data_IF_119103895087
#
_entry.id   IF_119103895087
#
_cell.length_a   1.000
_cell.length_b   1.000
_cell.length_c   1.000
_cell.angle_alpha   90.00
_cell.angle_beta   90.00
_cell.angle_gamma   90.00
#
_symmetry.space_group_name_H-M   'P 1'
#
loop_
_entity.id
_entity.type
_entity.pdbx_description
1 polymer ?
#
# COMPACT_ATOMS: atom_id res chain seq x y z
N UNK A 1 -9.31 -21.36 52.16
CA UNK A 1 -8.41 -19.72 52.30
C UNK A 1 -9.74 -19.38 51.51
N UNK A 2 -9.74 -17.89 51.70
CA UNK A 2 -10.52 -16.70 51.15
C UNK A 2 -9.08 -15.96 50.26
N UNK A 3 -9.87 -15.95 49.24
CA UNK A 3 -8.83 -15.02 47.80
C UNK A 3 -10.09 -14.21 47.55
N UNK A 4 -9.33 -13.03 47.70
CA UNK A 4 -9.99 -11.46 46.58
C UNK A 4 -9.91 -12.09 45.33
N UNK A 5 -11.25 -11.26 44.61
CA UNK A 5 -11.27 -10.97 43.01
C UNK A 5 -9.82 -10.75 42.57
N UNK A 6 -8.98 -9.97 42.79
CA UNK A 6 -7.68 -9.92 42.22
C UNK A 6 -6.74 -11.08 42.73
N UNK A 7 -6.70 -11.36 43.45
CA UNK A 7 -5.70 -12.54 43.40
C UNK A 7 -6.18 -13.77 42.61
N UNK A 8 -8.05 -13.85 42.50
CA UNK A 8 -8.17 -15.08 41.47
C UNK A 8 -7.98 -14.66 40.22
N UNK A 9 -7.60 -13.59 39.70
CA UNK A 9 -7.34 -13.16 38.45
C UNK A 9 -6.26 -13.45 38.04
N UNK A 10 -5.36 -13.02 39.15
CA UNK A 10 -3.77 -13.62 38.78
C UNK A 10 -3.49 -15.21 39.03
N UNK A 11 -4.07 -15.96 39.58
CA UNK A 11 -3.88 -17.33 40.14
C UNK A 11 -4.62 -17.94 38.72
N UNK A 12 -5.69 -17.15 38.21
CA UNK A 12 -6.89 -18.16 36.67
C UNK A 12 -6.55 -17.28 35.23
N UNK A 13 -5.45 -16.42 35.77
CA UNK A 13 -5.54 -15.78 34.34
C UNK A 13 -6.70 -15.17 33.70
N UNK A 14 -7.58 -15.17 34.52
CA UNK A 14 -9.36 -14.97 33.76
C UNK A 14 -9.47 -13.36 34.37
N UNK A 15 -9.90 -12.33 33.33
CA UNK A 15 -10.44 -10.88 33.82
C UNK A 15 -11.24 -10.86 35.00
N UNK A 16 -10.74 -10.09 35.91
CA UNK A 16 -11.66 -9.23 36.93
C UNK A 16 -13.27 -9.31 37.10
N UNK A 17 -13.53 -8.73 35.51
CA UNK A 17 -14.73 -8.84 35.02
C UNK A 17 -15.40 -10.09 34.61
N UNK A 18 -14.74 -10.91 34.28
CA UNK A 18 -15.40 -12.55 34.20
C UNK A 18 -15.48 -13.32 35.18
N UNK A 19 -14.70 -12.87 36.69
CA UNK A 19 -14.67 -13.69 37.62
C UNK A 19 -15.95 -12.53 38.82
N UNK A 20 -16.42 -11.30 38.23
CA UNK A 20 -17.21 -10.49 38.53
C UNK A 20 -18.62 -11.08 38.18
N UNK A 21 -18.62 -11.22 36.95
CA UNK A 21 -19.93 -11.99 36.31
C UNK A 21 -20.58 -13.84 36.71
N UNK A 22 -19.35 -14.05 37.24
CA UNK A 22 -19.85 -15.50 37.41
C UNK A 22 -20.57 -15.67 38.95
N UNK A 23 -19.52 -15.05 39.98
CA UNK A 23 -19.63 -14.38 41.63
C UNK A 23 -21.36 -14.03 41.48
N UNK A 24 -21.76 -13.31 40.60
CA UNK A 24 -23.14 -12.77 40.60
C UNK A 24 -24.38 -13.59 40.40
N UNK A 25 -24.05 -14.93 40.00
CA UNK A 25 -24.82 -16.51 39.81
C UNK A 25 -25.38 -16.68 41.37
N UNK A 26 -26.46 -17.24 41.19
CA UNK A 26 -27.10 -17.84 42.34
C UNK A 26 -26.51 -18.80 42.89
N UNK A 27 -25.75 -19.67 42.19
CA UNK A 27 -25.02 -20.90 42.64
C UNK A 27 -23.93 -20.28 43.33
N UNK A 28 -23.08 -19.34 43.37
CA UNK A 28 -21.22 -18.79 43.65
C UNK A 28 -22.08 -18.25 45.24
N UNK A 29 -23.17 -17.92 45.11
CA UNK A 29 -23.60 -16.99 46.30
C UNK A 29 -23.32 -17.67 47.89
N UNK A 30 -23.15 -18.91 47.93
CA UNK A 30 -22.58 -20.01 49.31
C UNK A 30 -21.17 -19.51 49.39
N UNK A 31 -20.31 -19.54 48.30
CA UNK A 31 -19.12 -19.18 48.62
C UNK A 31 -18.45 -17.87 48.63
N UNK A 32 -19.24 -17.33 48.68
CA UNK A 32 -18.68 -15.53 48.48
C UNK A 32 -19.15 -15.13 50.03
N UNK A 33 -17.74 -14.16 50.77
CA UNK A 33 -18.03 -13.65 51.49
C UNK A 33 -17.36 -12.38 51.14
N UNK A 34 -18.59 -11.26 52.11
CA UNK A 34 -17.82 -9.73 52.28
C UNK A 34 -17.30 -9.08 53.50
N UNK A 35 -16.43 -8.56 53.24
CA UNK A 35 -15.85 -7.58 54.45
C UNK A 35 -14.99 -6.45 53.97
N UNK A 36 -15.73 -5.64 54.54
CA UNK A 36 -14.99 -3.96 54.60
C UNK A 36 -15.09 -3.77 52.99
N UNK A 37 -16.46 -3.80 52.69
CA UNK A 37 -16.41 -3.67 50.88
C UNK A 37 -16.26 -4.19 49.92
N UNK A 38 -15.01 -5.25 50.16
CA UNK A 38 -14.30 -6.21 49.56
C UNK A 38 -14.57 -7.79 49.36
N UNK A 39 -14.84 -7.93 47.96
CA UNK A 39 -15.46 -9.88 47.81
C UNK A 39 -14.85 -10.47 47.46
N UNK A 40 -14.53 -11.72 48.38
CA UNK A 40 -13.51 -12.51 48.71
C UNK A 40 -14.65 -14.13 48.54
N UNK A 41 -13.74 -15.24 47.86
CA UNK A 41 -14.69 -16.15 47.44
C UNK A 41 -13.56 -16.95 48.31
N UNK A 42 -14.34 -18.12 48.82
CA UNK A 42 -13.68 -19.87 49.28
C UNK A 42 -13.19 -20.31 48.35
N UNK A 43 -12.23 -21.47 48.57
CA UNK A 43 -11.15 -21.64 47.61
C UNK A 43 -12.17 -22.68 46.95
N UNK A 44 -12.71 -23.69 47.64
CA UNK A 44 -14.16 -24.28 46.27
C UNK A 44 -14.96 -23.38 45.54
N UNK A 45 -15.21 -22.18 45.73
CA UNK A 45 -16.03 -21.26 44.83
C UNK A 45 -14.34 -20.71 43.99
N UNK A 46 -13.25 -20.54 44.29
CA UNK A 46 -12.31 -20.92 43.22
C UNK A 46 -12.31 -22.22 42.50
N UNK A 47 -12.37 -23.07 42.89
CA UNK A 47 -12.10 -24.28 41.68
C UNK A 47 -12.75 -24.34 40.86
N UNK A 48 -14.43 -24.26 41.48
CA UNK A 48 -15.84 -23.77 40.39
C UNK A 48 -15.59 -22.78 39.82
N UNK A 49 -14.76 -21.91 40.09
CA UNK A 49 -14.75 -20.90 38.68
C UNK A 49 -13.82 -21.27 37.45
N UNK A 50 -12.52 -22.17 38.23
CA UNK A 50 -12.04 -23.01 37.35
C UNK A 50 -12.24 -23.83 36.11
N UNK A 51 -13.02 -24.95 37.04
CA UNK A 51 -13.44 -26.04 36.30
C UNK A 51 -14.13 -25.21 35.31
N UNK A 52 -15.43 -24.30 35.55
CA UNK A 52 -16.76 -23.83 34.91
C UNK A 52 -15.74 -23.05 33.74
N UNK A 53 -14.97 -22.20 33.50
CA UNK A 53 -13.89 -21.74 32.62
C UNK A 53 -13.31 -22.99 32.06
N UNK A 54 -12.70 -24.25 32.26
CA UNK A 54 -12.19 -25.16 31.89
C UNK A 54 -11.02 -25.12 31.18
N UNK A 55 -10.26 -23.92 32.25
CA UNK A 55 -8.62 -23.50 31.82
C UNK A 55 -8.02 -24.84 32.29
N UNK A 56 -7.90 -26.14 31.11
CA UNK A 56 -7.28 -26.92 31.39
C UNK A 56 -5.31 -26.34 31.49
N UNK A 57 -4.80 -25.49 32.21
CA UNK A 57 -3.57 -24.99 32.06
C UNK A 57 -2.30 -26.15 32.09
N UNK A 58 -2.96 -27.42 32.67
CA UNK A 58 -2.07 -28.83 32.35
C UNK A 58 -2.35 -29.67 31.39
N UNK A 59 -3.13 -29.36 30.28
CA UNK A 59 -3.55 -30.41 29.28
C UNK A 59 -2.12 -30.06 27.69
N UNK A 60 -1.71 -28.99 27.46
CA UNK A 60 -0.78 -28.34 26.56
C UNK A 60 0.07 -29.59 26.89
N UNK A 61 0.35 -29.76 27.85
CA UNK A 61 1.46 -30.47 28.24
C UNK A 61 2.06 -32.00 28.28
N UNK A 62 0.90 -32.45 28.14
CA UNK A 62 0.42 -33.85 28.04
C UNK A 62 0.10 -34.54 26.84
N UNK A 63 0.13 -33.51 26.03
CA UNK A 63 -0.46 -34.58 24.24
C UNK A 63 0.77 -34.25 23.70
N UNK A 64 2.13 -33.75 24.12
CA UNK A 64 3.32 -34.56 23.45
C UNK A 64 3.84 -35.97 23.90
N UNK A 65 3.16 -36.65 25.04
CA UNK A 65 3.64 -37.85 25.28
C UNK A 65 2.58 -39.01 25.12
N UNK A 66 2.45 -39.46 23.41
CA UNK A 66 2.23 -40.39 23.28
C UNK A 66 2.01 -41.76 24.10
N UNK A 67 0.92 -42.36 24.11
CA UNK A 67 0.89 -43.98 24.12
C UNK A 67 1.61 -44.56 25.62
N UNK A 68 0.47 -44.85 26.97
CA UNK A 68 0.22 -46.12 27.40
C UNK A 68 -0.81 -46.22 27.82
N UNK A 69 -1.90 -46.10 27.38
CA UNK A 69 -2.99 -46.83 27.77
C UNK A 69 -3.03 -48.33 27.40
N UNK A 70 -2.29 -49.14 28.25
CA UNK A 70 -2.46 -50.27 28.37
C UNK A 70 -4.23 -50.96 28.44
N UNK A 71 -4.50 -51.25 27.01
CA UNK A 71 -5.66 -51.79 27.04
C UNK A 71 -5.49 -53.26 27.77
N UNK A 72 -6.21 -53.28 28.93
CA UNK A 72 -6.48 -53.89 29.75
C UNK A 72 -7.71 -54.12 30.35
N UNK A 73 -8.87 -53.32 30.03
CA UNK A 73 -10.10 -53.46 29.97
C UNK A 73 -11.05 -53.79 28.79
N UNK A 74 -11.07 -55.02 28.92
CA UNK A 74 -12.48 -56.03 28.24
C UNK A 74 -12.24 -55.62 26.52
N UNK A 75 -11.98 -56.57 25.94
CA UNK A 75 -12.43 -56.98 24.61
C UNK A 75 -13.30 -57.58 24.77
N UNK A 76 -14.98 -56.68 25.39
CA UNK A 76 -16.36 -57.51 24.77
C UNK A 76 -15.80 -57.02 23.07
N UNK A 77 -15.58 -58.28 22.25
CA UNK A 77 -15.73 -57.90 20.64
C UNK A 77 -17.57 -58.58 20.36
N UNK A 78 -18.33 -56.95 21.01
CA UNK A 78 -19.15 -56.72 20.13
C UNK A 78 -18.95 -56.16 18.84
N UNK A 79 -18.83 -56.99 17.41
CA UNK A 79 -18.38 -56.55 16.34
C UNK A 79 -20.13 -55.90 15.71
N UNK A 80 -20.21 -54.64 16.20
CA UNK A 80 -21.52 -53.61 16.09
C UNK A 80 -21.41 -53.23 14.37
N UNK A 81 -21.08 -53.67 13.61
CA UNK A 81 -20.98 -53.78 12.21
C UNK A 81 -21.39 -52.24 11.61
N UNK A 82 -22.63 -51.60 12.69
CA UNK A 82 -23.08 -50.22 12.33
C UNK A 82 -21.85 -49.31 12.41
N UNK A 83 -21.04 -49.85 14.08
CA UNK A 83 -20.54 -48.77 14.45
C UNK A 83 -19.08 -48.57 13.42
N UNK A 84 -18.71 -49.75 12.79
CA UNK A 84 -17.58 -50.05 11.90
C UNK A 84 -18.06 -49.37 10.37
N UNK A 85 -19.63 -49.30 10.21
CA UNK A 85 -20.02 -48.76 9.02
C UNK A 85 -19.98 -47.13 9.29
N UNK A 86 -20.52 -46.75 10.13
CA UNK A 86 -20.34 -45.20 10.84
C UNK A 86 -18.97 -44.65 10.81
N UNK A 87 -17.96 -45.34 11.36
CA UNK A 87 -16.77 -45.15 11.12
C UNK A 87 -15.89 -45.07 9.83
N UNK A 88 -16.19 -46.12 9.05
CA UNK A 88 -16.05 -45.93 7.42
C UNK A 88 -16.67 -44.43 6.82
N UNK A 89 -17.96 -44.23 7.10
CA UNK A 89 -18.79 -42.80 6.10
C UNK A 89 -18.21 -41.65 7.18
N UNK A 90 -17.63 -41.72 8.49
CA UNK A 90 -17.03 -40.37 9.08
C UNK A 90 -15.91 -40.39 8.08
N UNK A 91 -15.10 -41.28 8.16
CA UNK A 91 -13.12 -41.13 7.32
C UNK A 91 -14.14 -40.60 6.59
N UNK A 92 -14.94 -41.03 5.00
CA UNK A 92 -15.10 -40.69 3.73
C UNK A 92 -15.65 -39.44 3.85
N UNK A 93 -16.26 -38.70 4.78
CA UNK A 93 -17.11 -36.90 5.05
C UNK A 93 -15.47 -36.40 4.87
N UNK A 94 -14.69 -36.87 5.98
CA UNK A 94 -14.01 -36.01 5.94
C UNK A 94 -12.65 -36.03 5.00
N UNK A 95 -12.41 -36.65 4.27
CA UNK A 95 -11.57 -36.81 3.29
C UNK A 95 -12.46 -36.18 1.97
N UNK A 96 -13.63 -36.44 1.77
CA UNK A 96 -14.45 -35.14 0.77
C UNK A 96 -14.10 -34.02 1.26
N UNK A 97 -14.43 -33.36 2.69
CA UNK A 97 -13.92 -32.07 2.94
C UNK A 97 -12.72 -31.57 2.74
N UNK A 98 -12.00 -32.56 3.04
CA UNK A 98 -10.21 -31.74 3.07
C UNK A 98 -10.35 -31.86 1.43
N UNK A 99 -10.96 -32.63 0.40
CA UNK A 99 -10.64 -32.41 -1.08
C UNK A 99 -11.44 -31.14 -1.77
N UNK A 100 -12.58 -30.94 -1.18
CA UNK A 100 -13.34 -29.85 -1.21
C UNK A 100 -11.92 -28.35 -0.79
N UNK A 101 -11.99 -28.21 0.33
CA UNK A 101 -10.79 -27.77 0.79
C UNK A 101 -9.48 -26.98 -0.61
N UNK A 102 -9.08 -28.48 -0.24
CA UNK A 102 -7.72 -28.51 -1.59
C UNK A 102 -8.37 -27.65 -2.85
N UNK A 103 -9.63 -28.30 -3.35
CA UNK A 103 -9.85 -27.74 -4.75
C UNK A 103 -10.34 -26.47 -4.41
N UNK A 104 -10.90 -25.41 -3.52
CA UNK A 104 -11.01 -24.35 -3.47
C UNK A 104 -9.91 -23.07 -3.16
N UNK A 105 -8.57 -24.16 -2.53
CA UNK A 105 -7.62 -23.33 -2.11
C UNK A 105 -6.69 -22.96 -3.82
N UNK A 106 -6.89 -24.61 -4.45
CA UNK A 106 -6.41 -24.40 -5.67
C UNK A 106 -6.89 -23.05 -6.52
N UNK A 107 -8.33 -23.11 -6.44
CA UNK A 107 -9.10 -22.05 -7.34
C UNK A 107 -8.30 -20.49 -6.92
N UNK A 108 -8.45 -20.54 -5.53
CA UNK A 108 -7.58 -18.70 -5.01
C UNK A 108 -6.43 -18.89 -5.66
N UNK A 109 -5.65 -19.97 -5.33
CA UNK A 109 -4.06 -19.71 -6.10
C UNK A 109 -4.61 -19.19 -7.59
N UNK A 110 -5.11 -19.63 -8.13
CA UNK A 110 -4.69 -19.36 -9.69
C UNK A 110 -5.90 -18.04 -10.09
N UNK A 111 -6.81 -17.82 -9.63
CA UNK A 111 -6.82 -16.25 -9.15
C UNK A 111 -5.89 -15.47 -9.04
N UNK A 112 -5.40 -15.53 -7.74
CA UNK A 112 -4.15 -15.02 -7.51
C UNK A 112 -3.30 -14.39 -8.40
N UNK A 113 -2.68 -15.62 -9.00
CA UNK A 113 -1.89 -15.71 -10.26
C UNK A 113 -2.68 -14.88 -11.77
N UNK A 114 -3.43 -14.93 -11.61
CA UNK A 114 -4.18 -14.02 -12.56
C UNK A 114 -4.35 -12.70 -12.37
N UNK A 115 -4.46 -12.46 -11.27
CA UNK A 115 -4.39 -11.09 -10.80
C UNK A 115 -3.01 -10.48 -10.83
N UNK A 116 -2.24 -11.24 -10.28
CA UNK A 116 -0.90 -10.68 -10.53
C UNK A 116 -0.06 -10.32 -11.40
N UNK A 117 -0.42 -11.11 -12.36
CA UNK A 117 -0.59 -10.83 -14.06
C UNK A 117 -1.03 -9.58 -14.61
N UNK A 118 -2.09 -9.98 -14.51
CA UNK A 118 -3.00 -8.55 -14.87
C UNK A 118 -2.20 -7.59 -13.93
N UNK A 119 -1.70 -7.39 -12.70
CA UNK A 119 -1.05 -5.91 -11.96
C UNK A 119 0.20 -5.90 -12.45
N UNK A 120 1.06 -7.22 -13.30
CA UNK A 120 2.65 -6.47 -14.20
C UNK A 120 2.17 -6.09 -15.16
N UNK A 121 0.92 -6.49 -15.91
CA UNK A 121 0.79 -5.92 -17.25
C UNK A 121 0.53 -4.53 -17.19
N UNK A 122 -0.49 -3.86 -16.03
CA UNK A 122 -0.46 -2.36 -15.54
C UNK A 122 0.62 -1.62 -15.14
N UNK A 123 1.68 -2.30 -14.42
CA UNK A 123 2.57 -1.76 -13.90
C UNK A 123 3.76 -1.29 -15.54
N UNK A 124 3.42 -2.53 -16.00
CA UNK A 124 4.01 -2.29 -17.72
C UNK A 124 3.76 -1.27 -18.39
N UNK A 125 2.34 -1.34 -18.69
CA UNK A 125 1.52 0.27 -19.69
C UNK A 125 1.86 1.45 -18.77
N UNK A 126 1.50 1.54 -17.21
CA UNK A 126 2.06 3.11 -16.42
C UNK A 126 3.63 3.51 -16.66
N UNK A 127 4.86 2.10 -16.77
CA UNK A 127 5.92 3.05 -17.46
C UNK A 127 6.40 3.23 -18.64
N UNK A 128 5.54 2.46 -19.29
CA UNK A 128 5.60 3.09 -21.09
C UNK A 128 4.79 4.72 -21.02
N UNK A 129 3.84 4.93 -20.23
CA UNK A 129 3.13 6.05 -20.24
C UNK A 129 3.96 7.35 -19.66
N UNK A 130 4.60 6.97 -18.84
CA UNK A 130 5.59 7.84 -17.90
C UNK A 130 7.11 7.92 -19.31
N UNK A 131 7.49 7.27 -19.33
CA UNK A 131 8.31 7.66 -20.54
C UNK A 131 7.49 8.49 -21.45
N UNK A 132 6.39 7.97 -22.14
CA UNK A 132 5.96 8.44 -23.71
C UNK A 132 5.67 9.99 -23.56
N UNK A 133 5.59 10.08 -21.32
CA UNK A 133 4.90 12.22 -21.02
C UNK A 133 5.94 12.62 -21.08
N UNK A 134 7.46 11.80 -20.58
CA UNK A 134 8.43 12.85 -20.52
C UNK A 134 9.36 12.90 -22.10
N UNK A 135 9.11 12.16 -23.15
CA UNK A 135 9.59 12.35 -24.39
C UNK A 135 8.61 13.44 -25.00
N UNK A 136 7.53 13.52 -24.54
CA UNK A 136 6.55 14.54 -24.86
C UNK A 136 6.60 16.03 -24.60
N UNK A 137 7.15 16.13 -22.86
CA UNK A 137 7.54 17.18 -22.09
C UNK A 137 8.96 17.98 -22.87
N UNK A 138 10.04 17.00 -22.75
CA UNK A 138 10.80 16.97 -23.94
C UNK A 138 10.98 17.42 -25.39
N UNK A 139 10.26 17.42 -26.06
CA UNK A 139 9.36 17.79 -27.44
C UNK A 139 9.28 19.47 -27.48
N UNK A 140 8.52 19.83 -26.43
CA UNK A 140 7.81 20.75 -25.86
C UNK A 140 8.74 21.44 -25.57
N UNK A 141 9.64 21.10 -24.89
CA UNK A 141 10.65 22.33 -24.50
C UNK A 141 11.58 22.59 -25.32
N UNK A 142 11.88 21.61 -26.61
CA UNK A 142 12.89 21.63 -27.54
C UNK A 142 12.13 22.58 -28.39
N UNK A 143 10.84 22.76 -28.85
CA UNK A 143 10.01 23.46 -29.93
C UNK A 143 10.05 24.95 -29.09
N UNK A 144 10.00 25.27 -27.78
CA UNK A 144 10.02 26.22 -27.53
C UNK A 144 11.29 27.26 -27.70
N UNK A 145 12.57 26.03 -26.88
CA UNK A 145 13.86 26.70 -27.38
C UNK A 145 14.43 27.09 -28.80
N UNK A 146 13.28 26.31 -29.68
CA UNK A 146 13.46 26.63 -31.27
C UNK A 146 12.84 27.75 -31.59
N UNK A 147 11.63 28.17 -30.75
CA UNK A 147 10.96 29.33 -31.18
C UNK A 147 11.86 30.47 -30.59
N UNK A 148 12.05 30.65 -29.48
CA UNK A 148 13.21 32.01 -28.44
C UNK A 148 14.37 31.69 -29.57
N UNK A 149 15.40 30.69 -30.33
CA UNK A 149 16.15 30.86 -30.94
C UNK A 149 15.75 31.78 -32.39
N UNK A 150 14.81 31.14 -32.97
CA UNK A 150 13.72 32.34 -34.44
C UNK A 150 13.55 33.58 -33.56
N UNK A 151 13.14 33.33 -32.42
CA UNK A 151 12.87 35.17 -32.11
C UNK A 151 14.09 36.31 -32.14
N UNK A 152 14.90 35.47 -31.68
CA UNK A 152 16.41 36.11 -31.33
C UNK A 152 17.42 36.23 -32.89
N UNK A 153 16.89 35.18 -34.09
CA UNK A 153 17.62 35.51 -34.89
C UNK A 153 16.47 36.63 -35.86
N UNK A 154 15.59 36.47 -35.62
CA UNK A 154 14.87 37.52 -36.39
C UNK A 154 15.14 39.30 -35.90
N UNK A 155 15.33 39.36 -34.45
CA UNK A 155 15.90 40.42 -33.81
C UNK A 155 16.84 40.65 -34.37
N UNK A 156 18.15 39.58 -34.53
CA UNK A 156 19.29 40.33 -34.78
C UNK A 156 18.85 40.63 -36.86
N UNK A 157 18.40 40.04 -37.40
CA UNK A 157 18.14 40.45 -39.16
C UNK A 157 17.30 41.88 -38.70
N UNK A 158 16.22 42.36 -38.26
CA UNK A 158 16.42 43.43 -38.26
C UNK A 158 16.85 44.65 -37.88
N UNK A 159 17.58 44.19 -36.84
CA UNK A 159 18.59 45.31 -36.20
C UNK A 159 19.79 45.48 -37.48
N UNK A 160 20.31 44.53 -38.25
CA UNK A 160 20.95 44.62 -39.29
C UNK A 160 20.19 45.03 -40.35
N UNK A 161 19.08 44.97 -40.68
CA UNK A 161 17.89 45.97 -41.31
C UNK A 161 18.21 47.17 -41.02
N UNK A 162 18.00 47.27 -40.11
CA UNK A 162 18.09 48.93 -39.59
C UNK A 162 19.48 49.62 -39.91
N UNK A 163 20.80 49.17 -39.55
CA UNK A 163 21.51 49.33 -39.54
C UNK A 163 22.18 49.61 -41.19
N UNK A 164 21.85 48.59 -41.73
CA UNK A 164 21.95 48.29 -43.43
C UNK A 164 21.02 50.20 -44.01
N UNK A 165 20.46 49.70 -43.77
CA UNK A 165 19.00 51.33 -44.28
C UNK A 165 19.80 52.71 -43.47
N UNK A 166 20.12 52.66 -42.52
CA UNK A 166 21.08 54.24 -42.28
C UNK A 166 22.25 54.54 -42.77
N UNK A 167 23.37 52.90 -42.97
CA UNK A 167 24.48 53.30 -43.67
C UNK A 167 23.48 54.10 -44.85
N UNK A 168 22.81 53.20 -45.90
CA UNK A 168 22.26 53.50 -47.21
C UNK A 168 21.83 55.55 -47.41
N UNK A 169 21.15 55.54 -46.36
CA UNK A 169 20.79 57.18 -46.14
C UNK A 169 22.11 57.71 -45.77
N UNK A 170 22.79 57.49 -45.01
CA UNK A 170 24.12 58.55 -45.00
C UNK A 170 25.27 58.74 -46.24
N UNK A 171 24.88 57.25 -46.80
CA UNK A 171 25.74 57.21 -48.09
C UNK A 171 25.15 58.32 -49.27
N UNK A 172 24.18 57.70 -49.69
CA UNK A 172 23.06 58.98 -50.23
C UNK A 172 22.94 60.71 -50.08
N UNK A 173 23.30 61.10 -48.65
CA UNK A 173 23.31 62.10 -48.14
C UNK A 173 24.64 62.64 -48.42
N UNK A 174 25.70 61.75 -48.46
CA UNK A 174 27.02 62.08 -48.64
C UNK A 174 27.10 61.96 -50.36
N UNK A 175 26.72 61.61 -51.04
CA UNK A 175 26.98 61.61 -52.45
C UNK A 175 25.99 62.63 -52.88
N UNK A 176 24.86 62.56 -52.61
CA UNK A 176 24.27 64.27 -52.62
C UNK A 176 25.26 65.44 -52.26
N UNK A 177 25.61 65.65 -51.03
CA UNK A 177 26.55 66.45 -50.85
C UNK A 177 27.53 66.88 -51.78
N UNK A 178 27.78 65.82 -52.16
CA UNK A 178 29.65 65.92 -53.09
C UNK A 178 28.94 66.17 -54.84
N UNK A 179 27.95 65.93 -54.80
CA UNK A 179 27.32 66.25 -56.12
C UNK A 179 26.58 67.87 -56.67
N UNK A 180 26.51 68.51 -55.31
CA UNK A 180 26.32 69.05 -54.93
C UNK A 180 27.31 70.55 -55.33
N UNK A 181 28.84 70.14 -54.19
CA UNK A 181 29.82 71.23 -54.23
C UNK A 181 30.73 70.37 -56.24
N UNK A 182 30.12 69.23 -56.33
CA UNK A 182 30.86 69.71 -58.03
C UNK A 182 30.12 70.35 -59.21
N UNK A 183 29.31 70.69 -59.12
CA UNK A 183 28.24 71.23 -59.87
C UNK A 183 28.13 73.29 -59.60
N UNK A 184 28.96 73.19 -58.04
CA UNK A 184 29.40 74.36 -57.84
C UNK A 184 30.13 75.01 -58.20
N UNK A 185 31.46 73.93 -58.14
CA UNK A 185 32.98 74.36 -58.92
C UNK A 185 32.67 74.32 -60.57
N UNK A 186 31.83 73.75 -61.32
CA UNK A 186 31.64 73.74 -62.71
C UNK A 186 30.98 74.96 -62.84
N UNK A 187 30.30 75.76 -62.37
CA UNK A 187 29.73 76.94 -62.86
C UNK A 187 30.36 78.06 -62.39
N UNK A 188 31.32 77.96 -61.27
CA UNK A 188 32.42 78.91 -61.40
C UNK A 188 33.75 79.17 -62.29
N UNK A 189 33.85 77.58 -63.15
CA UNK A 189 35.02 77.46 -63.99
C UNK A 189 33.70 77.96 -65.58
N UNK A 190 32.75 78.27 -65.40
CA UNK A 190 32.53 78.59 -66.99
C UNK A 190 31.94 80.50 -66.81
N UNK A 191 32.50 80.87 -65.86
CA UNK A 191 31.73 82.60 -65.77
C UNK A 191 32.97 82.99 -66.42
N UNK A 192 34.38 82.38 -66.16
CA UNK A 192 35.48 82.73 -66.42
C UNK A 192 35.93 82.96 -68.06
N UNK A 193 35.13 82.47 -68.96
CA UNK A 193 35.31 82.05 -70.77
C UNK A 193 34.42 83.02 -71.15
N UNK A 194 34.09 84.64 -71.25
CA UNK A 194 33.68 85.07 -72.03
C UNK A 194 34.30 86.77 -72.11
N UNK A 195 35.79 86.83 -73.00
CA UNK A 195 36.03 87.86 -73.11
C UNK A 195 36.47 87.70 -74.54
#
# INVERSE_FOLDING_TARGET
MLRSVSEISVLTGLSKVSIYNKIKLKEFKKFIFKTKGITYVSEEGVTLIYEYFNLKESTLNTLNNEQEFTNKELALDIENKEIKEFKSELKDLKVNYIDILKSEIGNLRNQLDKKDKQIQELINLNKNNQVLLKQQQDKEINQLKLEDHFKEVDEKLLDLKNKMELKRKKEKSIFNFFKKVSRGTQIKNKVYIKK
#
